data_IF_808574526010
#
_entry.id   IF_808574526010
#
_cell.length_a   1.000
_cell.length_b   1.000
_cell.length_c   1.000
_cell.angle_alpha   90.00
_cell.angle_beta   90.00
_cell.angle_gamma   90.00
#
_symmetry.space_group_name_H-M   'P 1'
#
loop_
_entity.id
_entity.type
_entity.pdbx_description
1 polymer ?
#
# COMPACT_ATOMS: atom_id res chain seq x y z
N UNK A 1 54.02 43.86 66.16
CA UNK A 1 53.48 42.40 66.01
C UNK A 1 52.96 42.51 64.35
N UNK A 2 53.64 41.14 64.28
CA UNK A 2 54.03 40.67 62.49
C UNK A 2 52.64 40.86 61.81
N UNK A 3 53.02 40.81 60.35
CA UNK A 3 52.03 39.33 59.75
C UNK A 3 52.22 40.22 58.31
N UNK A 4 53.08 39.43 57.30
CA UNK A 4 53.90 39.30 56.12
C UNK A 4 52.27 38.35 55.04
N UNK A 5 52.45 39.03 53.82
CA UNK A 5 51.11 38.06 52.90
C UNK A 5 52.11 36.85 52.46
N UNK A 6 50.71 35.99 52.03
CA UNK A 6 51.27 34.81 51.64
C UNK A 6 49.93 34.42 50.72
N UNK A 7 50.40 34.29 49.35
CA UNK A 7 49.53 33.58 48.18
C UNK A 7 49.08 31.74 48.18
N UNK A 8 48.23 31.35 48.15
CA UNK A 8 48.01 29.41 48.01
C UNK A 8 47.15 29.65 46.48
N UNK A 9 48.13 28.96 46.09
CA UNK A 9 48.22 28.03 44.24
C UNK A 9 46.61 27.15 44.77
N UNK A 10 45.59 27.14 44.09
CA UNK A 10 44.92 25.81 44.38
C UNK A 10 45.42 24.94 43.35
N UNK A 11 45.49 23.70 43.24
CA UNK A 11 45.88 22.68 42.94
C UNK A 11 44.60 21.90 42.57
N UNK A 12 44.37 21.40 41.87
CA UNK A 12 43.43 20.57 40.81
C UNK A 12 43.24 19.19 41.19
N UNK A 13 42.97 18.55 41.49
CA UNK A 13 42.87 16.75 41.70
C UNK A 13 43.51 16.45 40.34
N UNK A 14 44.02 15.18 40.23
CA UNK A 14 44.45 14.81 39.25
C UNK A 14 43.16 13.73 38.48
N UNK A 15 42.49 13.47 39.20
CA UNK A 15 41.37 12.90 39.02
C UNK A 15 40.00 13.41 38.14
N UNK A 16 39.77 14.58 38.20
CA UNK A 16 38.72 15.59 37.51
C UNK A 16 39.36 15.97 35.95
N UNK A 17 40.93 15.66 36.29
CA UNK A 17 41.76 15.92 35.25
C UNK A 17 41.25 14.88 34.17
N UNK A 18 41.66 13.76 34.59
CA UNK A 18 41.37 12.27 33.61
C UNK A 18 39.73 12.36 33.09
N UNK A 19 38.74 12.55 33.74
CA UNK A 19 37.42 12.72 33.92
C UNK A 19 37.19 13.41 32.33
N UNK A 20 37.71 14.87 32.65
CA UNK A 20 37.28 15.52 31.64
C UNK A 20 38.33 15.53 30.06
N UNK A 21 39.58 14.40 29.94
CA UNK A 21 39.75 14.53 28.77
C UNK A 21 39.42 13.20 28.27
N UNK A 22 38.85 12.15 29.24
CA UNK A 22 38.66 11.59 28.73
C UNK A 22 36.83 11.56 28.23
N UNK A 23 36.10 12.43 28.74
CA UNK A 23 34.62 13.59 28.30
C UNK A 23 34.93 13.97 26.51
N UNK A 24 36.18 14.48 26.48
CA UNK A 24 36.80 15.31 25.31
C UNK A 24 37.18 14.26 24.19
N UNK A 25 37.71 12.83 24.41
CA UNK A 25 37.90 12.24 23.55
C UNK A 25 36.67 11.53 23.11
N UNK A 26 35.67 11.41 24.01
CA UNK A 26 34.73 10.56 23.70
C UNK A 26 33.92 11.58 22.84
N UNK A 27 33.15 13.08 22.87
CA UNK A 27 32.95 13.86 22.02
C UNK A 27 34.19 14.05 21.15
N UNK A 28 34.95 13.70 21.00
CA UNK A 28 36.00 14.02 19.12
C UNK A 28 35.65 12.72 19.05
N UNK A 29 35.81 11.56 19.26
CA UNK A 29 35.38 10.11 18.79
C UNK A 29 34.07 10.26 18.44
N UNK A 30 33.24 10.37 18.80
CA UNK A 30 31.80 11.18 18.51
C UNK A 30 31.60 12.09 17.15
N UNK A 31 32.60 13.40 16.82
CA UNK A 31 32.74 14.23 15.65
C UNK A 31 33.48 13.65 14.49
N UNK A 32 34.09 12.51 15.24
CA UNK A 32 35.01 11.80 14.01
C UNK A 32 34.03 10.89 13.36
N UNK A 33 33.49 9.94 13.83
CA UNK A 33 32.50 9.10 13.56
C UNK A 33 31.35 10.09 12.65
N UNK A 34 31.12 11.23 12.55
CA UNK A 34 29.92 11.94 12.40
C UNK A 34 30.58 12.74 10.96
N UNK A 35 32.06 12.97 10.93
CA UNK A 35 32.65 13.31 9.86
C UNK A 35 32.52 12.45 8.85
N UNK A 36 33.13 11.10 9.34
CA UNK A 36 33.36 10.15 8.15
C UNK A 36 31.93 9.62 7.55
N UNK A 37 30.82 9.97 8.07
CA UNK A 37 29.19 10.06 7.14
C UNK A 37 29.69 11.26 6.32
N UNK A 38 30.00 11.92 6.30
CA UNK A 38 29.88 13.29 5.69
C UNK A 38 30.33 12.97 4.32
N UNK A 39 31.30 12.26 4.12
CA UNK A 39 31.93 11.93 2.54
C UNK A 39 32.16 10.35 1.94
N UNK A 40 30.85 9.77 2.30
CA UNK A 40 30.76 8.28 2.03
C UNK A 40 29.25 8.38 0.66
N UNK A 41 30.02 8.13 -0.45
CA UNK A 41 28.66 7.75 -1.55
C UNK A 41 28.16 6.46 -0.48
N UNK A 42 26.20 6.98 -0.74
CA UNK A 42 25.51 6.21 0.65
C UNK A 42 25.47 4.73 -0.04
N UNK A 43 26.77 3.87 1.03
CA UNK A 43 26.74 2.54 0.12
C UNK A 43 25.08 2.20 0.96
N UNK A 44 24.52 0.71 -0.28
CA UNK A 44 23.19 0.38 -0.17
C UNK A 44 23.12 -0.12 1.44
N UNK A 45 23.59 -0.28 2.32
CA UNK A 45 23.46 -0.93 3.40
C UNK A 45 22.68 0.03 4.22
N UNK A 46 23.26 1.78 4.14
CA UNK A 46 22.99 2.82 4.70
C UNK A 46 21.50 3.51 4.18
N UNK A 47 21.29 3.19 3.26
CA UNK A 47 20.12 3.15 1.99
C UNK A 47 18.94 2.56 3.03
N UNK A 48 19.21 1.38 3.05
CA UNK A 48 18.26 0.20 3.34
C UNK A 48 17.59 0.00 5.10
N UNK A 49 18.91 0.56 6.11
CA UNK A 49 18.54 1.27 7.28
C UNK A 49 17.56 2.49 7.49
N UNK A 50 18.40 3.40 6.28
CA UNK A 50 16.86 4.86 6.50
C UNK A 50 15.50 4.83 5.51
N UNK A 51 15.79 3.19 4.80
CA UNK A 51 14.26 3.07 4.50
C UNK A 51 13.58 1.73 4.78
N UNK A 52 14.08 1.15 6.33
CA UNK A 52 13.72 0.45 7.11
C UNK A 52 12.68 1.34 8.16
N UNK A 53 13.48 2.32 8.20
CA UNK A 53 13.69 3.58 9.34
C UNK A 53 11.83 4.19 8.92
N UNK A 54 11.99 4.26 7.84
CA UNK A 54 11.08 5.25 7.35
C UNK A 54 9.94 4.14 6.74
N UNK A 55 9.91 2.88 6.72
CA UNK A 55 8.51 2.21 6.66
C UNK A 55 8.22 2.21 8.13
N UNK A 56 8.91 1.53 9.07
CA UNK A 56 8.70 1.63 10.31
C UNK A 56 7.67 2.83 11.04
N UNK A 57 8.33 3.99 10.55
CA UNK A 57 7.54 5.31 11.16
C UNK A 57 6.41 5.86 10.34
N UNK A 58 6.38 4.93 9.33
CA UNK A 58 4.62 4.95 8.04
C UNK A 58 3.91 3.44 8.74
N UNK A 59 3.94 3.13 9.51
CA UNK A 59 3.46 1.89 9.90
C UNK A 59 2.95 2.12 10.98
N UNK A 60 3.99 2.84 12.52
CA UNK A 60 3.97 3.55 13.42
C UNK A 60 2.42 5.02 13.44
N UNK A 61 2.98 5.80 12.06
CA UNK A 61 1.73 6.66 11.68
C UNK A 61 0.86 6.16 11.40
N UNK A 62 0.37 5.49 10.84
CA UNK A 62 -0.36 4.77 10.31
C UNK A 62 -1.93 4.25 11.75
N UNK A 63 -0.89 3.03 12.46
CA UNK A 63 -2.02 2.96 13.40
C UNK A 63 -2.23 3.96 14.48
N UNK A 64 -1.24 5.26 14.41
CA UNK A 64 -1.68 6.30 15.07
C UNK A 64 -3.21 7.07 14.70
N UNK A 65 -3.29 7.26 13.13
CA UNK A 65 -4.17 7.78 12.67
C UNK A 65 -5.31 6.77 12.76
N UNK A 66 -4.93 5.81 12.59
CA UNK A 66 -6.14 4.85 12.68
C UNK A 66 -6.62 4.70 14.91
N UNK A 67 -6.37 5.20 15.01
CA UNK A 67 -6.44 4.90 16.33
C UNK A 67 -6.95 6.70 17.11
N UNK A 68 -6.40 7.37 16.36
CA UNK A 68 -6.80 8.54 16.66
C UNK A 68 -8.31 8.79 16.41
N UNK A 69 -8.61 8.27 14.71
CA UNK A 69 -9.80 8.18 13.89
C UNK A 69 -11.16 7.27 14.86
N UNK A 70 -10.59 6.48 15.70
CA UNK A 70 -11.76 5.36 16.07
C UNK A 70 -11.74 6.48 17.41
N UNK A 71 -10.98 6.93 18.29
CA UNK A 71 -10.76 8.08 18.84
C UNK A 71 -12.52 9.02 18.72
N UNK A 72 -11.78 9.85 17.83
CA UNK A 72 -13.03 11.09 17.30
C UNK A 72 -14.13 10.13 17.08
N UNK A 73 -14.19 9.18 16.09
CA UNK A 73 -15.40 8.42 15.49
C UNK A 73 -16.55 7.55 16.45
N UNK A 74 -15.19 7.13 17.37
CA UNK A 74 -16.00 5.76 18.22
C UNK A 74 -15.81 6.23 19.43
N UNK A 75 -15.94 7.37 20.06
CA UNK A 75 -15.20 7.83 21.66
C UNK A 75 -15.87 6.66 22.16
N UNK A 76 -15.11 5.99 23.29
CA UNK A 76 -15.56 4.77 24.03
C UNK A 76 -16.89 4.41 24.03
N UNK A 77 -17.92 2.96 23.49
CA UNK A 77 -19.04 2.75 23.84
C UNK A 77 -19.79 2.90 25.58
N UNK A 78 -20.21 4.14 25.40
CA UNK A 78 -20.53 3.99 27.49
C UNK A 78 -20.90 2.87 27.78
N UNK A 79 -20.40 2.21 28.66
CA UNK A 79 -21.36 0.95 29.38
C UNK A 79 -22.24 0.70 28.79
N UNK A 80 -23.23 -0.16 27.68
CA UNK A 80 -24.40 0.26 27.73
C UNK A 80 -24.96 -0.51 26.00
N UNK A 81 -24.36 -1.66 25.76
CA UNK A 81 -25.40 -2.59 24.68
C UNK A 81 -26.21 -2.23 23.57
N UNK A 82 -25.93 -0.90 22.86
CA UNK A 82 -26.44 -0.19 21.95
C UNK A 82 -25.49 -0.31 21.02
N UNK A 83 -25.66 -1.19 19.32
CA UNK A 83 -25.13 -0.94 18.52
C UNK A 83 -25.91 0.12 17.91
N UNK A 84 -26.27 1.06 18.37
CA UNK A 84 -27.04 2.42 17.90
C UNK A 84 -25.66 3.97 17.56
N UNK A 85 -24.54 3.86 18.55
CA UNK A 85 -23.61 5.02 18.51
C UNK A 85 -23.14 5.31 17.19
N UNK A 86 -22.66 4.08 16.80
CA UNK A 86 -21.37 3.66 15.32
C UNK A 86 -21.95 4.58 14.10
N UNK A 87 -23.62 4.09 13.99
CA UNK A 87 -24.32 4.27 12.86
C UNK A 87 -24.62 5.59 12.41
N UNK A 88 -24.89 6.53 13.55
CA UNK A 88 -25.23 7.74 13.64
C UNK A 88 -24.15 8.70 13.52
N UNK A 89 -22.92 8.71 14.20
CA UNK A 89 -21.61 9.13 14.32
C UNK A 89 -21.24 9.45 12.68
N UNK A 90 -21.24 8.15 11.94
CA UNK A 90 -20.97 8.11 10.60
C UNK A 90 -21.80 8.65 9.32
N UNK A 91 -23.36 8.68 9.98
CA UNK A 91 -24.01 9.49 9.22
C UNK A 91 -23.70 10.96 9.29
N UNK A 92 -23.58 11.40 10.02
CA UNK A 92 -23.57 12.54 10.60
C UNK A 92 -22.05 13.51 10.04
N UNK A 93 -21.28 12.89 9.49
CA UNK A 93 -19.79 12.92 8.86
C UNK A 93 -20.04 12.71 7.33
N UNK A 94 -20.12 11.89 6.92
CA UNK A 94 -20.80 11.41 5.36
C UNK A 94 -21.88 12.49 4.83
N UNK A 95 -22.93 12.80 6.05
CA UNK A 95 -23.75 12.91 5.25
C UNK A 95 -24.92 11.85 4.70
N UNK A 96 -24.51 10.42 4.54
CA UNK A 96 -24.92 9.84 3.96
C UNK A 96 -25.31 8.62 4.70
N UNK A 97 -26.27 7.66 4.39
CA UNK A 97 -26.62 6.66 5.56
C UNK A 97 -25.55 5.67 5.11
N UNK A 98 -25.10 5.30 6.49
CA UNK A 98 -24.11 4.08 6.23
C UNK A 98 -25.16 3.07 7.14
N UNK A 99 -24.61 1.58 6.65
CA UNK A 99 -24.59 0.04 7.17
C UNK A 99 -23.64 -0.60 7.35
N UNK A 100 -23.94 -1.89 8.34
CA UNK A 100 -23.03 -2.80 8.96
C UNK A 100 -23.46 -3.98 8.51
N UNK A 101 -22.24 -4.96 7.83
CA UNK A 101 -22.89 -6.25 7.62
C UNK A 101 -21.60 -7.19 8.16
N UNK A 102 -21.82 -8.49 8.63
CA UNK A 102 -20.97 -9.12 8.79
C UNK A 102 -20.52 -9.94 7.77
N UNK A 103 -19.14 -9.53 7.53
CA UNK A 103 -18.25 -10.39 6.66
C UNK A 103 -18.37 -12.65 6.68
N UNK A 104 -18.57 -12.80 5.90
CA UNK A 104 -18.73 -14.46 5.53
C UNK A 104 -17.59 -14.52 6.14
N UNK A 105 -16.16 -14.06 6.35
CA UNK A 105 -14.93 -14.71 7.28
C UNK A 105 -14.69 -14.06 8.19
N UNK A 106 -14.83 -15.69 9.12
CA UNK A 106 -14.78 -14.80 10.61
C UNK A 106 -15.50 -14.09 11.33
N UNK A 107 -16.73 -13.57 11.15
CA UNK A 107 -17.30 -12.77 11.54
C UNK A 107 -16.69 -11.10 11.69
N UNK A 108 -15.82 -10.88 10.84
CA UNK A 108 -15.80 -9.64 10.84
C UNK A 108 -16.80 -8.70 10.11
N UNK A 109 -16.38 -6.97 11.03
CA UNK A 109 -18.04 -6.28 10.24
C UNK A 109 -17.26 -5.39 9.15
N UNK A 110 -18.01 -5.06 8.11
CA UNK A 110 -17.39 -4.08 7.04
C UNK A 110 -18.53 -3.00 7.30
N UNK A 111 -18.48 -1.89 6.97
CA UNK A 111 -19.27 -0.65 6.88
C UNK A 111 -19.12 -0.47 5.59
N UNK A 112 -20.55 -0.19 4.94
CA UNK A 112 -20.73 0.41 3.93
C UNK A 112 -21.87 1.41 3.32
N UNK A 113 -21.57 2.39 2.81
CA UNK A 113 -23.02 3.13 2.44
C UNK A 113 -22.40 4.19 0.95
N UNK A 114 -23.70 5.06 0.93
CA UNK A 114 -23.58 6.25 0.19
C UNK A 114 -24.21 5.31 -1.47
N UNK A 115 -24.12 6.23 -2.57
CA UNK A 115 -24.49 5.63 -3.38
C UNK A 115 -23.25 5.06 -4.38
N UNK A 116 -22.94 3.84 -4.25
CA UNK A 116 -22.04 3.00 -4.49
C UNK A 116 -21.97 1.28 -4.80
N UNK A 117 -21.74 0.92 -5.45
CA UNK A 117 -21.98 -0.47 -5.83
C UNK A 117 -21.46 -1.63 -5.62
N UNK A 118 -20.82 -1.43 -5.35
CA UNK A 118 -19.79 -2.61 -4.19
C UNK A 118 -20.21 -1.91 -2.66
N UNK A 119 -20.39 -1.32 -2.54
CA UNK A 119 -21.26 -1.05 -0.82
C UNK A 119 -22.54 -2.06 -1.14
N UNK A 120 -23.33 -1.43 -1.96
CA UNK A 120 -24.63 -1.70 -1.99
C UNK A 120 -24.65 -3.30 -2.34
N UNK A 121 -24.15 -3.77 -2.91
CA UNK A 121 -23.75 -5.11 -2.87
C UNK A 121 -23.28 -5.90 -2.09
N UNK A 122 -22.25 -5.37 -1.40
CA UNK A 122 -21.38 -6.42 0.18
C UNK A 122 -22.78 -6.18 1.46
N UNK A 123 -23.63 -4.91 1.18
CA UNK A 123 -24.87 -4.39 2.37
C UNK A 123 -25.96 -5.33 1.87
N UNK A 124 -26.22 -5.94 0.66
CA UNK A 124 -27.20 -6.49 0.19
C UNK A 124 -26.75 -8.15 0.35
N UNK A 125 -25.69 -8.46 0.20
CA UNK A 125 -25.49 -10.08 -0.09
C UNK A 125 -24.21 -10.41 0.77
N UNK A 126 -23.60 -9.39 1.56
CA UNK A 126 -22.14 -9.74 2.90
C UNK A 126 -21.64 -9.98 1.86
N UNK A 127 -20.90 -10.21 0.66
CA UNK A 127 -19.60 -9.61 -0.12
C UNK A 127 -19.60 -9.21 -1.23
N UNK A 128 -18.82 -9.00 -1.61
CA UNK A 128 -18.39 -9.11 -3.04
C UNK A 128 -16.88 -9.75 -3.69
N UNK A 129 -16.42 -10.18 -4.44
CA UNK A 129 -15.25 -10.92 -5.29
C UNK A 129 -15.03 -12.10 -4.13
N UNK A 130 -15.88 -12.92 -3.45
CA UNK A 130 -15.12 -14.01 -2.71
C UNK A 130 -14.40 -15.43 -2.99
N UNK A 131 -14.59 -15.28 -4.78
CA UNK A 131 -13.50 -16.31 -5.37
C UNK A 131 -12.29 -15.85 -4.78
N UNK A 132 -12.01 -14.38 -5.55
CA UNK A 132 -10.37 -13.78 -5.64
C UNK A 132 -9.90 -13.83 -3.97
N UNK A 133 -10.98 -13.46 -3.14
CA UNK A 133 -10.36 -13.78 -1.98
C UNK A 133 -10.02 -14.97 -1.10
N UNK A 134 -10.89 -16.06 -1.49
CA UNK A 134 -10.36 -17.81 -1.32
C UNK A 134 -8.92 -17.85 -1.86
N UNK A 135 -8.79 -17.17 -2.96
CA UNK A 135 -7.26 -18.00 -4.14
C UNK A 135 -6.04 -16.93 -3.01
N UNK A 136 -6.61 -15.57 -2.49
CA UNK A 136 -5.15 -15.05 -2.29
C UNK A 136 -5.31 -15.48 -1.28
N UNK A 137 -6.13 -16.35 0.04
CA UNK A 137 -5.92 -16.97 0.78
C UNK A 137 -4.65 -18.31 1.14
N UNK A 138 -5.38 -18.70 0.07
CA UNK A 138 -4.69 -20.19 -0.80
C UNK A 138 -3.35 -20.01 -0.83
N UNK A 139 -2.50 -18.88 -1.34
CA UNK A 139 -1.38 -18.59 -1.79
C UNK A 139 -1.18 -18.11 -0.42
N UNK A 140 -1.75 -17.52 0.14
CA UNK A 140 -1.09 -17.08 1.72
C UNK A 140 -0.73 -17.95 2.68
N UNK A 141 -1.58 -19.04 2.85
CA UNK A 141 -0.97 -20.46 3.24
C UNK A 141 -0.11 -21.33 2.34
N UNK A 142 -0.11 -21.52 1.35
CA UNK A 142 1.39 -22.11 0.19
C UNK A 142 2.57 -21.40 0.98
N UNK A 143 2.43 -19.72 1.33
CA UNK A 143 3.77 -19.04 1.61
C UNK A 143 4.23 -19.48 3.12
N UNK A 144 3.10 -19.93 3.67
CA UNK A 144 3.63 -20.41 5.51
C UNK A 144 3.95 -21.54 5.35
N UNK A 145 3.85 -22.50 3.76
CA UNK A 145 4.28 -24.01 3.65
C UNK A 145 5.40 -23.64 3.34
N UNK A 146 6.19 -22.77 2.45
CA UNK A 146 7.56 -22.60 2.27
C UNK A 146 8.11 -22.29 2.84
N UNK A 147 8.10 -22.06 4.20
CA UNK A 147 8.18 -21.31 5.15
C UNK A 147 8.53 -19.79 5.46
N UNK A 148 8.08 -18.84 4.45
CA UNK A 148 7.73 -17.66 4.67
C UNK A 148 6.97 -17.35 6.15
N UNK A 149 7.53 -16.50 6.60
CA UNK A 149 7.15 -16.28 8.47
C UNK A 149 6.75 -15.01 7.20
N UNK A 150 5.03 -14.57 8.53
CA UNK A 150 4.18 -13.81 8.21
C UNK A 150 4.38 -12.53 7.14
N UNK A 151 3.29 -13.83 5.87
CA UNK A 151 3.53 -13.06 4.00
C UNK A 151 3.07 -11.91 4.80
N UNK A 152 2.69 -10.84 3.22
CA UNK A 152 2.08 -9.63 3.28
C UNK A 152 1.57 -9.88 2.35
N UNK A 153 0.09 -9.28 2.46
CA UNK A 153 -0.85 -9.22 1.03
C UNK A 153 -0.63 -7.38 1.44
N UNK A 154 -0.69 -7.13 -0.02
CA UNK A 154 -0.96 -5.86 -0.43
C UNK A 154 -2.16 -5.47 -0.78
N UNK A 155 -2.86 -4.45 -0.47
CA UNK A 155 -4.22 -4.39 -1.23
C UNK A 155 -4.24 -2.91 -1.84
N UNK A 156 -3.58 -2.61 -2.90
CA UNK A 156 -3.86 -1.19 -3.96
C UNK A 156 -5.03 -1.10 -4.18
N UNK A 157 -5.92 -0.06 -3.84
CA UNK A 157 -7.30 0.02 -4.02
C UNK A 157 -8.77 -0.87 -3.65
N UNK A 158 -7.91 -0.89 -2.37
CA UNK A 158 -8.79 -1.08 -1.06
C UNK A 158 -10.19 -1.64 -1.36
N UNK A 159 -10.54 -0.30 -1.83
CA UNK A 159 -12.09 0.38 -1.88
C UNK A 159 -12.48 0.36 -0.29
N UNK A 160 -13.61 -0.43 -0.08
CA UNK A 160 -14.25 -0.51 1.13
C UNK A 160 -13.86 -1.08 2.14
N UNK A 161 -13.03 -2.37 1.53
CA UNK A 161 -12.15 -2.51 2.51
C UNK A 161 -12.41 -4.62 2.31
N UNK A 162 -13.06 -4.99 1.20
CA UNK A 162 -13.65 -6.07 0.85
C UNK A 162 -12.57 -7.35 1.26
N UNK A 163 -11.38 -6.98 0.91
CA UNK A 163 -10.25 -7.86 0.29
C UNK A 163 -8.98 -7.59 1.89
N UNK A 164 -9.17 -6.37 1.99
CA UNK A 164 -8.58 -6.08 3.21
C UNK A 164 -8.88 -7.01 4.35
N UNK A 165 -10.19 -6.56 4.62
CA UNK A 165 -10.63 -7.60 5.62
C UNK A 165 -11.06 -8.43 6.11
N UNK A 166 -11.16 -9.34 4.35
CA UNK A 166 -11.35 -10.54 4.60
C UNK A 166 -10.16 -11.62 4.61
N UNK A 167 -8.97 -10.85 4.22
CA UNK A 167 -7.56 -11.43 4.08
C UNK A 167 -7.17 -11.70 5.87
N UNK A 168 -7.36 -10.30 6.28
CA UNK A 168 -6.76 -10.23 7.43
C UNK A 168 -7.40 -10.53 8.55
N UNK A 169 -9.14 -11.35 8.06
CA UNK A 169 -9.67 -12.02 9.32
C UNK A 169 -8.68 -13.11 9.54
N UNK A 170 -8.25 -13.71 8.59
CA UNK A 170 -7.66 -14.61 9.16
C UNK A 170 -6.51 -14.70 9.56
N UNK A 171 -5.57 -13.44 10.02
CA UNK A 171 -4.42 -13.25 10.65
C UNK A 171 -3.45 -12.75 9.99
N UNK A 172 -3.35 -12.56 8.70
CA UNK A 172 -2.48 -12.38 7.55
C UNK A 172 -2.31 -10.45 7.87
N UNK A 173 -0.57 -10.27 7.88
CA UNK A 173 -0.85 -9.04 7.81
C UNK A 173 -1.14 -8.23 6.64
N UNK A 174 -2.24 -7.29 6.60
CA UNK A 174 -2.29 -6.40 5.04
C UNK A 174 -1.63 -4.75 5.64
N UNK A 175 -1.14 -4.41 4.12
CA UNK A 175 -1.07 -3.45 3.98
C UNK A 175 -1.82 -2.81 2.62
N UNK A 176 -3.08 -2.01 3.00
CA UNK A 176 -3.49 -1.02 1.97
C UNK A 176 -3.88 0.24 1.99
N UNK A 177 -4.23 0.44 0.67
CA UNK A 177 -4.06 1.78 0.08
C UNK A 177 -5.14 2.68 -0.73
N UNK A 178 -5.96 3.25 -0.90
CA UNK A 178 -7.08 3.57 -1.81
C UNK A 178 -7.02 5.30 -1.47
N UNK A 179 -7.53 5.79 -2.59
CA UNK A 179 -6.95 7.23 -3.16
C UNK A 179 -8.29 7.78 -1.89
N UNK A 180 -9.61 7.57 -2.91
CA UNK A 180 -11.41 7.76 -2.32
C UNK A 180 -11.32 8.04 -1.16
N UNK A 181 -11.77 9.16 -0.15
CA UNK A 181 -11.79 9.49 1.06
C UNK A 181 -13.19 8.94 1.39
N UNK A 182 -14.28 8.97 0.38
CA UNK A 182 -15.16 8.14 0.76
C UNK A 182 -14.68 6.37 1.10
N UNK A 183 -14.44 6.13 0.42
CA UNK A 183 -13.41 4.58 0.55
C UNK A 183 -12.75 4.55 2.00
N UNK A 184 -12.24 5.45 2.10
CA UNK A 184 -11.04 5.82 3.58
C UNK A 184 -12.07 6.05 4.26
N UNK A 185 -13.06 6.58 4.93
CA UNK A 185 -13.66 6.74 5.65
C UNK A 185 -14.73 5.25 5.94
N UNK A 186 -15.13 4.15 5.22
CA UNK A 186 -15.89 3.53 5.33
C UNK A 186 -14.68 2.28 5.93
N UNK A 187 -13.70 2.47 4.99
CA UNK A 187 -12.47 1.70 5.39
C UNK A 187 -12.40 1.52 6.77
N UNK A 188 -11.94 2.96 7.58
CA UNK A 188 -11.45 2.99 8.79
C UNK A 188 -12.38 2.81 9.90
N UNK A 189 -13.85 2.78 9.80
CA UNK A 189 -14.61 2.87 10.59
C UNK A 189 -15.12 1.40 10.62
N UNK A 190 -14.94 0.28 9.45
CA UNK A 190 -15.08 -1.29 9.71
C UNK A 190 -13.59 -1.74 10.52
N UNK A 191 -12.42 -0.84 10.29
CA UNK A 191 -10.89 -1.14 11.25
C UNK A 191 -11.23 -0.61 12.41
N UNK A 192 -12.09 0.22 12.99
CA UNK A 192 -12.37 0.79 14.31
C UNK A 192 -13.38 -0.53 15.06
N UNK A 193 -14.28 -1.20 14.19
CA UNK A 193 -15.33 -1.85 14.29
C UNK A 193 -14.49 -3.66 15.03
N UNK A 194 -13.21 -3.74 14.05
CA UNK A 194 -12.09 -5.05 14.01
C UNK A 194 -11.15 -4.80 14.56
N UNK A 195 -10.23 -3.93 15.79
CA UNK A 195 -9.30 -3.80 16.49
C UNK A 195 -8.17 -4.96 16.20
N UNK A 196 -8.63 -5.94 16.27
CA UNK A 196 -7.72 -7.10 16.59
C UNK A 196 -6.53 -6.81 15.03
N UNK A 197 -7.33 -6.73 13.93
CA UNK A 197 -6.83 -6.80 12.67
C UNK A 197 -5.87 -6.22 12.37
N UNK A 198 -4.74 -7.00 11.76
CA UNK A 198 -3.29 -6.23 11.49
C UNK A 198 -2.72 -5.84 9.94
N UNK A 199 -3.85 -4.79 10.26
CA UNK A 199 -4.06 -4.19 8.96
C UNK A 199 -3.12 -2.56 9.04
N UNK A 200 -2.52 -2.37 7.71
CA UNK A 200 -2.05 -0.66 7.67
C UNK A 200 -2.71 -0.36 6.65
N UNK A 201 -3.04 0.81 7.20
CA UNK A 201 -3.83 1.32 5.70
C UNK A 201 -3.58 3.21 5.72
N UNK A 202 -3.48 3.27 3.84
CA UNK A 202 -3.04 4.56 3.52
C UNK A 202 -3.96 5.48 2.92
N UNK A 203 -5.19 6.70 3.21
CA UNK A 203 -5.71 6.95 2.45
C UNK A 203 -4.54 8.18 1.32
N UNK A 204 -4.51 7.33 0.39
CA UNK A 204 -3.34 7.98 -0.94
C UNK A 204 -3.50 7.64 -2.48
N UNK A 205 -3.48 8.54 -3.28
CA UNK A 205 -2.91 7.73 -4.23
C UNK A 205 -2.25 7.38 -4.61
N UNK A 206 -1.53 6.27 -5.59
CA UNK A 206 -0.51 5.68 -6.22
C UNK A 206 -0.44 6.15 -7.55
N UNK A 207 1.40 6.13 -7.44
CA UNK A 207 1.82 6.39 -9.39
C UNK A 207 2.95 7.34 -9.17
N UNK A 208 2.92 7.34 -10.63
CA UNK A 208 5.18 7.31 -10.67
C UNK A 208 5.80 8.64 -10.27
N UNK A 209 4.65 9.96 -10.07
CA UNK A 209 5.47 11.02 -10.33
C UNK A 209 4.15 11.83 -8.87
N UNK A 210 4.97 12.23 -7.89
CA UNK A 210 4.26 13.80 -7.26
C UNK A 210 3.64 14.44 -8.61
N UNK A 211 2.17 14.28 -8.21
CA UNK A 211 1.29 15.56 -9.26
C UNK A 211 0.15 16.06 -8.81
N UNK A 212 -0.66 16.74 -8.97
CA UNK A 212 -2.08 17.06 -8.60
C UNK A 212 -2.49 16.47 -9.48
N UNK A 213 -3.62 15.96 -9.06
CA UNK A 213 -4.83 15.03 -9.96
C UNK A 213 -6.01 15.43 -9.41
N UNK A 214 -7.29 14.89 -9.98
CA UNK A 214 -8.41 14.72 -9.44
C UNK A 214 -8.53 13.30 -9.76
N UNK A 215 -9.51 12.78 -8.31
CA UNK A 215 -10.07 11.87 -8.24
C UNK A 215 -11.51 11.82 -9.22
N UNK A 216 -12.45 11.09 -10.28
CA UNK A 216 -13.77 11.38 -10.86
C UNK A 216 -14.55 9.98 -11.12
N UNK A 217 -15.80 10.17 -9.86
CA UNK A 217 -16.47 8.98 -10.02
C UNK A 217 -17.68 8.97 -10.44
N UNK A 218 -18.76 8.42 -10.86
CA UNK A 218 -20.16 8.06 -11.44
C UNK A 218 -20.90 8.48 -9.79
N UNK A 219 -21.98 9.81 -9.93
CA UNK A 219 -22.53 9.37 -8.87
C UNK A 219 -23.38 8.17 -8.40
N UNK A 220 -23.86 7.24 -9.00
CA UNK A 220 -24.46 6.34 -9.01
C UNK A 220 -23.23 5.18 -8.40
N UNK A 221 -21.72 5.41 -8.28
CA UNK A 221 -21.07 4.30 -8.15
C UNK A 221 -19.68 5.10 -7.43
N UNK A 222 -19.82 6.11 -6.68
CA UNK A 222 -18.94 6.85 -6.19
C UNK A 222 -17.42 6.53 -5.34
N UNK A 223 -17.76 4.99 -4.77
CA UNK A 223 -16.55 4.19 -4.38
C UNK A 223 -15.43 4.34 -5.59
N UNK A 224 -16.12 4.22 -6.91
CA UNK A 224 -15.18 3.54 -8.06
C UNK A 224 -14.34 4.67 -8.85
N UNK A 225 -13.71 5.70 -8.15
CA UNK A 225 -12.81 7.01 -8.74
C UNK A 225 -11.58 6.63 -9.67
N UNK A 226 -11.74 7.29 -10.74
CA UNK A 226 -10.70 7.15 -12.01
C UNK A 226 -9.54 8.76 -11.63
N UNK A 227 -8.22 8.26 -11.63
CA UNK A 227 -7.67 9.42 -12.13
C UNK A 227 -7.18 9.64 -13.07
N UNK A 228 -7.10 11.65 -13.12
CA UNK A 228 -7.07 12.57 -14.08
C UNK A 228 -6.17 13.67 -13.52
N UNK A 229 -5.17 13.14 -14.58
CA UNK A 229 -3.87 13.65 -14.46
C UNK A 229 -3.29 14.59 -15.46
N UNK A 230 -4.04 14.96 -16.42
CA UNK A 230 -3.75 15.61 -17.42
C UNK A 230 -3.93 16.50 -17.10
N UNK A 231 -3.59 18.27 -16.81
CA UNK A 231 -3.97 19.32 -16.68
C UNK A 231 -4.75 20.48 -17.43
N UNK A 232 -5.04 19.88 -18.96
CA UNK A 232 -5.56 19.99 -20.25
C UNK A 232 -7.08 19.53 -19.89
N UNK A 233 -7.02 18.22 -19.77
CA UNK A 233 -8.24 17.34 -19.63
C UNK A 233 -8.91 17.96 -18.27
N UNK A 234 -8.27 17.95 -16.99
CA UNK A 234 -8.54 18.78 -15.90
C UNK A 234 -9.25 20.23 -16.14
N UNK A 235 -8.44 21.23 -16.99
CA UNK A 235 -9.39 22.40 -16.95
C UNK A 235 -10.05 22.34 -17.83
N UNK A 236 -10.01 21.40 -18.82
CA UNK A 236 -11.48 21.37 -20.03
C UNK A 236 -12.74 20.96 -18.81
N UNK A 237 -12.57 19.73 -18.45
CA UNK A 237 -13.83 19.51 -17.45
C UNK A 237 -14.14 20.29 -16.03
N UNK A 238 -13.19 21.13 -15.82
CA UNK A 238 -13.32 22.33 -14.55
C UNK A 238 -14.34 23.43 -15.41
N UNK A 239 -13.89 24.00 -16.68
CA UNK A 239 -14.40 24.99 -17.25
C UNK A 239 -15.59 24.47 -18.36
N UNK A 240 -15.95 22.92 -18.51
CA UNK A 240 -17.51 22.70 -19.11
C UNK A 240 -18.49 23.47 -18.33
N UNK A 241 -19.19 24.35 -19.29
CA UNK A 241 -20.55 24.87 -18.95
C UNK A 241 -22.48 23.68 -18.73
N UNK A 242 -21.50 22.75 -19.06
CA UNK A 242 -22.24 21.22 -18.73
C UNK A 242 -22.17 21.01 -17.30
N UNK A 243 -22.83 21.68 -16.52
CA UNK A 243 -22.90 21.22 -15.13
C UNK A 243 -23.53 19.69 -14.76
N UNK A 244 -24.35 18.70 -16.08
CA UNK A 244 -24.77 18.12 -15.46
C UNK A 244 -23.70 16.72 -15.64
N UNK A 245 -22.25 17.03 -16.48
CA UNK A 245 -20.98 15.80 -16.46
C UNK A 245 -20.62 16.55 -15.02
N UNK A 246 -20.20 17.68 -14.57
CA UNK A 246 -19.38 17.93 -13.42
C UNK A 246 -20.36 17.33 -11.56
N UNK A 247 -21.99 17.87 -12.04
CA UNK A 247 -23.12 17.27 -11.76
C UNK A 247 -22.73 15.96 -10.96
N UNK A 248 -22.74 15.02 -11.70
CA UNK A 248 -22.53 13.37 -11.80
C UNK A 248 -21.60 13.13 -11.17
N UNK A 249 -20.03 13.70 -11.21
CA UNK A 249 -19.31 13.43 -10.80
C UNK A 249 -18.46 14.03 -9.19
N UNK A 250 -17.76 12.66 -8.69
CA UNK A 250 -17.13 13.49 -7.54
C UNK A 250 -16.00 13.40 -7.58
N UNK A 251 -15.51 15.03 -7.18
CA UNK A 251 -13.77 15.45 -7.97
C UNK A 251 -13.31 15.54 -6.30
N UNK A 252 -12.08 14.78 -5.89
CA UNK A 252 -11.28 15.30 -5.12
C UNK A 252 -9.62 15.59 -5.41
N UNK A 253 -9.40 16.96 -5.05
CA UNK A 253 -7.68 17.10 -4.59
C UNK A 253 -7.02 16.34 -4.19
N UNK A 254 -5.87 15.57 -4.76
CA UNK A 254 -4.91 14.22 -3.80
C UNK A 254 -3.42 15.14 -4.56
N UNK A 255 -2.56 14.48 -3.66
CA UNK A 255 -1.25 14.50 -4.00
C UNK A 255 -1.12 12.97 -4.48
N UNK A 256 -0.29 12.88 -5.33
CA UNK A 256 0.35 11.03 -5.68
C UNK A 256 1.21 10.64 -5.10
N UNK A 257 1.19 9.90 -3.81
CA UNK A 257 2.74 9.49 -3.26
C UNK A 257 3.26 8.25 -4.36
N UNK A 258 4.40 7.89 -4.24
CA UNK A 258 5.12 6.79 -4.84
C UNK A 258 4.71 5.64 -3.85
N UNK A 259 4.29 4.05 -4.22
CA UNK A 259 3.98 3.27 -3.23
C UNK A 259 5.34 2.39 -2.26
N UNK A 260 6.46 2.86 -3.02
CA UNK A 260 7.71 2.46 -2.65
C UNK A 260 8.68 3.48 -1.42
N UNK A 261 7.85 4.79 -1.44
CA UNK A 261 7.80 5.73 0.05
C UNK A 261 6.87 5.31 1.25
N UNK A 262 6.20 4.41 1.23
CA UNK A 262 4.94 3.70 1.64
C UNK A 262 5.72 2.89 2.55
N UNK A 263 5.73 1.85 1.47
CA UNK A 263 6.12 0.17 1.84
C UNK A 263 7.68 -0.18 1.19
N UNK A 264 8.46 -0.61 1.93
CA UNK A 264 9.49 -1.19 1.59
C UNK A 264 9.99 -2.52 2.70
N UNK A 265 9.11 -3.33 2.26
CA UNK A 265 9.34 -4.79 2.60
C UNK A 265 8.99 -6.10 1.45
N UNK A 266 9.40 -7.16 1.51
CA UNK A 266 8.53 -8.54 1.12
C UNK A 266 7.13 -7.90 0.62
N UNK A 267 6.51 -8.86 -0.71
CA UNK A 267 5.02 -8.91 -0.50
C UNK A 267 4.76 -10.28 -1.05
N UNK A 268 4.02 -11.03 -0.87
CA UNK A 268 3.89 -12.43 -0.94
C UNK A 268 2.56 -12.01 -2.58
N UNK A 269 1.82 -11.65 -1.80
CA UNK A 269 0.69 -11.25 -2.68
C UNK A 269 -0.12 -10.25 -2.74
N UNK A 270 0.52 -9.31 -4.14
CA UNK A 270 -0.38 -7.55 -4.18
C UNK A 270 -1.98 -8.26 -5.21
N UNK A 271 -2.54 -7.26 -4.81
CA UNK A 271 -4.06 -6.91 -5.73
C UNK A 271 -3.56 -5.37 -5.83
N UNK A 272 -3.90 -5.40 -7.46
CA UNK A 272 -4.03 -3.61 -7.43
C UNK A 272 -5.48 -3.70 -8.79
N UNK A 273 -5.77 -2.35 -8.10
CA UNK A 273 -7.30 -2.54 -9.07
C UNK A 273 -7.04 -0.93 -8.57
N UNK A 274 -6.92 -0.14 -9.65
CA UNK A 274 -6.74 1.71 -9.36
C UNK A 274 -7.72 2.10 -10.79
N UNK A 275 -8.16 1.44 -11.61
CA UNK A 275 -9.76 2.14 -12.05
C UNK A 275 -8.69 2.46 -13.81
N UNK A 276 -7.00 1.73 -13.94
CA UNK A 276 -6.60 1.75 -15.10
C UNK A 276 -5.36 2.92 -14.76
N UNK A 277 -5.08 2.93 -13.56
CA UNK A 277 -3.83 4.11 -12.97
C UNK A 277 -2.87 2.71 -12.85
N UNK A 278 -2.81 1.23 -13.08
CA UNK A 278 -2.06 0.38 -12.66
C UNK A 278 -0.70 0.47 -13.15
N UNK A 279 -0.28 0.44 -14.23
CA UNK A 279 1.09 0.95 -14.97
C UNK A 279 1.84 1.90 -14.37
N UNK A 280 0.94 3.16 -13.84
CA UNK A 280 1.88 4.37 -13.27
C UNK A 280 1.96 3.91 -12.07
N UNK A 281 1.74 3.14 -11.23
CA UNK A 281 1.54 2.60 -9.73
C UNK A 281 2.83 1.74 -10.01
N UNK A 282 2.65 0.69 -11.03
CA UNK A 282 3.84 -0.43 -10.89
C UNK A 282 5.18 0.58 -11.56
N UNK A 283 5.57 1.98 -12.36
CA UNK A 283 6.20 2.44 -12.34
C UNK A 283 6.53 3.45 -11.35
N UNK A 284 5.72 3.59 -10.13
CA UNK A 284 5.97 4.13 -8.95
C UNK A 284 6.44 3.21 -7.85
N UNK A 285 6.86 2.27 -8.31
CA UNK A 285 7.36 1.01 -7.09
C UNK A 285 8.76 0.15 -7.41
N UNK A 286 9.45 0.88 -8.03
CA UNK A 286 11.02 0.98 -8.75
C UNK A 286 11.76 0.57 -7.49
N UNK A 287 11.81 1.05 -6.60
CA UNK A 287 12.83 0.78 -4.94
C UNK A 287 12.04 -0.07 -4.33
N UNK A 288 10.96 -0.29 -4.26
CA UNK A 288 10.09 -1.77 -3.49
C UNK A 288 10.35 -3.05 -4.51
N UNK A 289 10.70 -2.84 -5.64
CA UNK A 289 11.15 -3.95 -7.05
C UNK A 289 12.61 -4.59 -6.73
N UNK A 290 13.58 -3.42 -6.38
CA UNK A 290 14.81 -3.62 -6.98
C UNK A 290 15.34 -3.71 -5.35
N UNK A 291 14.71 -4.11 -4.65
CA UNK A 291 15.09 -4.62 -2.83
C UNK A 291 14.34 -5.49 -2.77
N UNK A 292 12.94 -5.53 -2.55
CA UNK A 292 12.31 -6.49 -2.17
C UNK A 292 11.29 -7.50 -2.97
N UNK A 293 10.84 -8.44 -3.01
CA UNK A 293 10.14 -9.71 -3.40
C UNK A 293 9.14 -9.00 -3.89
N UNK A 294 8.40 -9.52 -4.91
CA UNK A 294 6.88 -9.34 -5.10
C UNK A 294 6.35 -11.05 -6.00
N UNK A 295 5.89 -11.70 -5.19
CA UNK A 295 5.92 -13.02 -5.73
C UNK A 295 4.45 -13.35 -6.78
N UNK A 296 3.45 -12.54 -5.78
CA UNK A 296 1.83 -12.94 -6.74
C UNK A 296 1.47 -11.25 -6.87
N UNK A 297 0.71 -10.90 -8.32
CA UNK A 297 -0.14 -9.89 -8.91
C UNK A 297 -0.91 -10.17 -9.03
N UNK A 298 -2.09 -9.96 -8.82
CA UNK A 298 -3.87 -9.85 -9.32
C UNK A 298 -4.41 -8.07 -9.48
N UNK A 299 -4.45 -8.21 -10.79
CA UNK A 299 -4.49 -7.08 -11.19
C UNK A 299 -6.03 -6.67 -12.31
N UNK A 300 -6.81 -5.62 -11.86
CA UNK A 300 -7.83 -5.08 -12.74
C UNK A 300 -7.34 -4.77 -14.67
N UNK A 301 -7.58 -5.38 -14.84
CA UNK A 301 -7.74 -5.45 -16.38
C UNK A 301 -8.88 -4.95 -17.57
N UNK A 302 -9.35 -3.97 -17.76
CA UNK A 302 -11.19 -3.89 -18.30
C UNK A 302 -10.97 -2.87 -19.38
N UNK A 303 -11.66 -2.87 -19.95
CA UNK A 303 -11.73 -2.49 -21.67
C UNK A 303 -12.66 -1.31 -21.09
N UNK A 304 -13.74 -1.51 -19.95
CA UNK A 304 -14.78 -0.13 -20.24
C UNK A 304 -13.48 1.01 -19.26
N UNK A 305 -12.39 1.08 -18.96
CA UNK A 305 -11.63 1.86 -18.07
C UNK A 305 -10.59 2.26 -18.32
N UNK A 306 -9.69 0.87 -19.70
CA UNK A 306 -8.37 1.02 -20.07
C UNK A 306 -8.48 0.82 -21.41
N UNK A 307 -8.10 1.79 -22.53
CA UNK A 307 -7.77 1.17 -23.83
C UNK A 307 -7.27 0.41 -23.96
N UNK A 308 -7.16 0.11 -25.25
CA UNK A 308 -6.31 -1.50 -26.00
C UNK A 308 -4.98 -0.90 -25.51
N UNK A 309 -4.31 0.11 -25.85
CA UNK A 309 -2.61 0.83 -26.07
C UNK A 309 -2.79 0.96 -24.49
N UNK A 310 -3.43 1.34 -23.54
CA UNK A 310 -3.29 1.19 -22.06
C UNK A 310 -2.76 -0.52 -21.48
N UNK A 311 -3.98 -0.99 -22.12
CA UNK A 311 -4.19 -2.46 -21.62
C UNK A 311 -2.43 -2.91 -21.91
N UNK A 312 -2.11 -3.12 -23.25
CA UNK A 312 -1.07 -3.66 -24.05
C UNK A 312 0.09 -2.86 -23.45
N UNK A 313 0.41 -1.84 -22.72
CA UNK A 313 1.63 -0.92 -21.89
C UNK A 313 1.48 -1.76 -20.64
N UNK A 314 0.64 -1.90 -19.93
CA UNK A 314 0.38 -2.32 -18.88
C UNK A 314 1.25 -3.96 -18.59
N UNK A 315 0.26 -4.71 -19.75
CA UNK A 315 0.98 -6.05 -19.97
C UNK A 315 2.46 -5.96 -19.89
N UNK A 316 3.24 -5.16 -20.92
CA UNK A 316 4.77 -4.90 -21.60
C UNK A 316 5.61 -4.70 -20.67
N UNK A 317 4.78 -3.65 -19.92
CA UNK A 317 5.52 -3.38 -18.28
C UNK A 317 6.03 -4.54 -17.02
N UNK A 318 4.56 -5.42 -16.87
CA UNK A 318 4.66 -6.46 -16.05
C UNK A 318 5.52 -7.65 -16.59
N UNK A 319 5.80 -7.66 -17.90
CA UNK A 319 6.85 -8.97 -18.31
C UNK A 319 8.05 -8.13 -18.14
N UNK A 320 8.03 -7.18 -18.65
CA UNK A 320 9.95 -6.40 -18.01
C UNK A 320 10.25 -6.23 -17.08
N UNK A 321 8.70 -6.46 -16.09
CA UNK A 321 9.19 -6.48 -14.34
C UNK A 321 9.36 -7.93 -14.12
N UNK A 322 9.49 -9.04 -15.11
CA UNK A 322 9.67 -10.40 -15.01
C UNK A 322 8.73 -11.29 -14.33
N UNK A 323 7.29 -11.05 -14.39
CA UNK A 323 6.18 -11.73 -13.85
C UNK A 323 5.53 -12.20 -15.87
N UNK A 324 5.05 -13.67 -15.81
CA UNK A 324 3.91 -14.10 -16.47
C UNK A 324 2.89 -14.30 -15.70
N UNK A 325 1.85 -13.82 -16.80
CA UNK A 325 0.42 -13.72 -16.32
C UNK A 325 -0.67 -14.52 -17.07
N UNK A 326 -1.56 -14.94 -16.63
CA UNK A 326 -2.49 -15.28 -16.97
C UNK A 326 -4.20 -14.75 -16.87
N UNK A 327 -5.00 -15.18 -17.60
CA UNK A 327 -6.87 -14.65 -17.29
C UNK A 327 -7.78 -15.29 -17.29
N UNK A 328 -7.26 -16.77 -17.00
CA UNK A 328 -7.51 -17.93 -16.47
C UNK A 328 -8.12 -17.93 -15.47
N UNK A 329 -9.53 -17.40 -15.00
CA UNK A 329 -10.75 -17.73 -14.13
C UNK A 329 -10.19 -19.37 -12.89
N UNK A 330 -9.64 -20.16 -13.86
CA UNK A 330 -8.98 -21.24 -13.52
C UNK A 330 -7.61 -21.07 -12.53
N UNK A 331 -7.13 -20.18 -12.43
CA UNK A 331 -6.20 -20.32 -11.78
C UNK A 331 -6.57 -20.35 -10.20
N UNK A 332 -5.63 -22.24 -10.01
CA UNK A 332 -5.71 -23.09 -8.66
C UNK A 332 -4.27 -22.64 -8.25
N UNK A 333 -3.86 -21.71 -7.46
CA UNK A 333 -2.82 -22.30 -6.77
C UNK A 333 -2.50 -23.24 -6.30
N UNK A 334 -1.15 -23.98 -6.19
CA UNK A 334 -0.13 -23.33 -6.73
C UNK A 334 0.52 -23.76 -8.34
N UNK A 335 -0.88 -24.07 -8.86
CA UNK A 335 -0.30 -24.24 -10.37
C UNK A 335 -0.73 -23.55 -11.22
N UNK A 336 0.13 -22.68 -11.95
CA UNK A 336 0.51 -21.45 -12.56
C UNK A 336 0.74 -22.37 -14.14
N UNK A 337 -0.44 -22.18 -15.04
CA UNK A 337 0.10 -23.30 -16.12
C UNK A 337 0.86 -22.05 -17.31
N UNK A 338 1.97 -22.31 -16.96
CA UNK A 338 3.49 -21.59 -17.91
C UNK A 338 3.53 -21.88 -19.74
N UNK A 339 2.61 -23.04 -19.95
CA UNK A 339 2.03 -23.47 -21.31
C UNK A 339 0.88 -22.67 -21.58
N UNK A 340 0.15 -22.10 -21.01
CA UNK A 340 -0.72 -21.00 -21.36
C UNK A 340 -0.18 -19.40 -20.45
N UNK A 341 0.86 -19.51 -20.99
CA UNK A 341 1.24 -18.06 -21.36
C UNK A 341 1.02 -17.46 -21.56
N UNK A 342 0.36 -16.40 -21.55
CA UNK A 342 0.00 -14.94 -22.22
C UNK A 342 0.96 -14.69 -23.12
N UNK A 343 1.47 -15.31 -24.50
CA UNK A 343 2.55 -14.55 -25.31
C UNK A 343 1.84 -14.08 -26.06
N UNK A 344 0.90 -14.09 -26.60
CA UNK A 344 0.20 -13.08 -27.64
C UNK A 344 -1.02 -12.52 -26.91
N UNK A 345 -1.44 -11.50 -26.02
CA UNK A 345 -2.70 -11.03 -25.41
C UNK A 345 -3.44 -10.53 -26.20
N UNK A 346 -4.65 -11.23 -26.16
CA UNK A 346 -5.75 -10.94 -26.61
C UNK A 346 -6.24 -10.51 -25.33
N UNK A 347 -6.51 -9.65 -24.71
CA UNK A 347 -7.71 -10.03 -23.33
C UNK A 347 -8.80 -10.21 -23.97
N UNK A 348 -9.57 -10.93 -23.69
CA UNK A 348 -10.94 -11.19 -24.21
C UNK A 348 -11.96 -10.39 -23.80
N UNK A 349 -12.76 -9.93 -24.28
CA UNK A 349 -13.64 -8.85 -23.97
C UNK A 349 -14.11 -8.75 -22.70
N UNK A 350 -14.61 -9.76 -22.12
CA UNK A 350 -15.00 -10.07 -21.12
C UNK A 350 -13.81 -10.31 -19.73
N UNK A 351 -12.49 -10.50 -20.12
CA UNK A 351 -11.43 -10.81 -18.94
C UNK A 351 -11.74 -9.21 -18.52
N UNK A 352 -11.93 -9.68 -16.94
CA UNK A 352 -11.91 -8.04 -15.80
C UNK A 352 -10.36 -8.04 -15.04
N UNK A 353 -9.95 -9.23 -14.94
CA UNK A 353 -8.66 -9.38 -14.21
C UNK A 353 -7.79 -10.20 -14.64
N UNK A 354 -6.50 -10.06 -14.48
CA UNK A 354 -5.49 -11.03 -14.82
C UNK A 354 -4.07 -11.03 -13.24
N UNK A 355 -4.00 -12.54 -13.64
CA UNK A 355 -3.10 -13.11 -12.52
C UNK A 355 -1.42 -13.37 -12.72
N UNK A 356 -0.65 -12.31 -12.20
CA UNK A 356 0.82 -12.69 -12.54
C UNK A 356 1.71 -13.25 -11.29
N UNK A 357 2.58 -14.14 -11.76
CA UNK A 357 3.51 -14.53 -10.76
C UNK A 357 5.14 -14.13 -11.32
N UNK A 358 5.98 -14.04 -10.53
CA UNK A 358 7.24 -14.37 -10.81
C UNK A 358 7.19 -15.10 -11.78
N UNK A 359 8.24 -14.84 -12.84
CA UNK A 359 8.88 -15.76 -13.77
C UNK A 359 9.44 -17.21 -13.20
N UNK A 360 10.75 -17.01 -12.54
CA UNK A 360 11.06 -17.60 -11.37
C UNK A 360 10.24 -18.62 -10.48
N UNK A 361 9.50 -17.67 -10.22
CA UNK A 361 8.63 -19.07 -9.21
C UNK A 361 7.66 -20.28 -10.00
N UNK A 362 7.22 -19.37 -11.22
CA UNK A 362 6.14 -20.06 -12.29
C UNK A 362 7.61 -21.05 -13.16
N UNK A 363 8.57 -21.03 -13.34
CA UNK A 363 9.27 -21.67 -14.21
C UNK A 363 9.61 -23.18 -12.76
N UNK A 364 9.34 -22.97 -11.69
CA UNK A 364 9.82 -23.52 -10.42
C UNK A 364 8.67 -24.82 -10.55
N UNK A 365 7.78 -24.06 -10.77
CA UNK A 365 6.39 -25.14 -10.34
C UNK A 365 6.16 -25.72 -10.99
N UNK A 366 6.64 -25.43 -12.57
CA UNK A 366 6.58 -26.16 -13.77
C UNK A 366 7.46 -27.25 -13.51
N UNK A 367 8.63 -27.59 -12.91
CA UNK A 367 9.99 -28.24 -12.65
C UNK A 367 9.44 -29.56 -11.57
N UNK A 368 8.50 -29.20 -10.97
CA UNK A 368 8.13 -29.61 -9.28
C UNK A 368 9.09 -29.29 -8.24
N UNK A 369 9.84 -28.24 -8.50
CA UNK A 369 10.87 -27.64 -7.64
C UNK A 369 10.45 -26.68 -6.59
N UNK A 370 10.96 -27.11 -5.19
CA UNK A 370 10.29 -26.23 -4.72
C UNK A 370 10.90 -24.61 -4.43
N UNK A 371 10.34 -23.41 -4.71
CA UNK A 371 10.40 -22.02 -4.02
C UNK A 371 10.59 -22.11 -3.07
N UNK A 372 11.55 -21.76 -2.31
CA UNK A 372 11.81 -21.27 -1.38
C UNK A 372 11.48 -19.43 -1.53
N UNK A 373 12.04 -18.52 -0.38
CA UNK A 373 12.13 -17.35 -0.31
C UNK A 373 12.34 -16.87 -1.56
N UNK A 374 12.21 -16.64 -2.94
CA UNK A 374 13.16 -15.76 -3.76
C UNK A 374 13.39 -14.27 -2.94
N UNK A 375 14.68 -14.21 -2.97
CA UNK A 375 15.20 -12.04 -3.19
C UNK A 375 14.62 -11.43 -4.38
N UNK A 376 14.77 -9.75 -4.48
CA UNK A 376 14.32 -9.21 -5.78
C UNK A 376 15.07 -10.23 -6.48
N UNK A 377 14.26 -9.70 -7.70
CA UNK A 377 14.32 -10.04 -9.64
C UNK A 377 15.63 -9.46 -10.06
N UNK A 378 17.64 -9.82 -9.76
CA UNK A 378 18.43 -8.64 -10.58
C UNK A 378 18.24 -8.55 -11.82
N UNK A 379 17.47 -9.47 -12.95
CA UNK A 379 17.26 -9.42 -14.26
C UNK A 379 16.27 -8.30 -14.73
N UNK A 380 16.00 -7.29 -13.87
CA UNK A 380 14.97 -6.53 -14.11
C UNK A 380 15.70 -4.92 -13.62
N UNK A 381 16.83 -5.32 -12.90
CA UNK A 381 17.04 -3.53 -12.87
C UNK A 381 17.32 -2.96 -14.03
N UNK A 382 17.96 -3.06 -15.45
CA UNK A 382 18.03 -2.41 -16.35
C UNK A 382 17.11 -1.58 -16.38
N UNK A 383 15.70 -2.76 -16.68
CA UNK A 383 14.31 -1.80 -16.68
C UNK A 383 14.38 -0.88 -15.69
N UNK A 384 14.59 -0.96 -14.41
CA UNK A 384 14.14 -0.37 -13.28
C UNK A 384 14.72 1.37 -13.30
N UNK A 385 16.49 1.46 -13.87
CA UNK A 385 17.21 2.22 -14.18
C UNK A 385 16.38 3.31 -15.74
N UNK A 386 15.49 2.64 -16.43
CA UNK A 386 15.07 3.40 -17.43
C UNK A 386 13.94 3.85 -17.10
N UNK A 387 13.46 3.48 -16.17
CA UNK A 387 11.69 3.79 -15.35
C UNK A 387 11.87 4.92 -14.72
N UNK A 388 13.32 4.98 -13.75
CA UNK A 388 14.02 5.90 -12.75
C UNK A 388 14.02 7.30 -13.83
N UNK A 389 15.17 6.67 -14.68
CA UNK A 389 15.09 8.29 -15.35
C UNK A 389 14.07 8.62 -16.20
N UNK A 390 12.75 7.73 -16.84
CA UNK A 390 12.03 8.65 -17.58
C UNK A 390 10.99 9.04 -16.25
N UNK A 391 11.26 8.87 -15.14
CA UNK A 391 10.40 9.47 -14.06
C UNK A 391 10.43 10.31 -13.13
N UNK A 392 11.84 10.61 -13.17
CA UNK A 392 12.76 11.72 -12.82
C UNK A 392 12.87 13.10 -13.07
N UNK A 393 12.72 13.03 -14.43
CA UNK A 393 12.55 14.94 -15.14
C UNK A 393 11.32 15.17 -14.78
#
# INVERSE_FOLDING_TARGET
MSVLVGKAKRIMPRDMLALSIMCLAAVACMLSVNLFFSSARSSPRSLYLSSLETTHQQHERSHFLQATYCQEFFPLASHGGSTYPIAKLAVDKLGERISRKPLPFRGMYVIGGGKDIVSDIIMGNGAFEVDEVQMYLKLLEQAETEGIADPLFLDVGSNIGMHTLGVAAFGYRVFAVDAMRHNAHLLRSSLCLNPSLRVTFFNKALGSKASKCILVAHQRNIGNGKLECDPNVINEFMKSPDRTYQELMYVQDLDIARLDSLLLSDVYVMKMDVEGFEEHVLNGMTNLLRNHAIHYMAMEVNSDVQSEDARQKLLWTVRKLGFVCTTNYQFQPPYFPVAQQVKDVVIPPNSWNIFCVDERRAHAAETGATVGSLGPNPAIRPFLDELDKAFSA
#
